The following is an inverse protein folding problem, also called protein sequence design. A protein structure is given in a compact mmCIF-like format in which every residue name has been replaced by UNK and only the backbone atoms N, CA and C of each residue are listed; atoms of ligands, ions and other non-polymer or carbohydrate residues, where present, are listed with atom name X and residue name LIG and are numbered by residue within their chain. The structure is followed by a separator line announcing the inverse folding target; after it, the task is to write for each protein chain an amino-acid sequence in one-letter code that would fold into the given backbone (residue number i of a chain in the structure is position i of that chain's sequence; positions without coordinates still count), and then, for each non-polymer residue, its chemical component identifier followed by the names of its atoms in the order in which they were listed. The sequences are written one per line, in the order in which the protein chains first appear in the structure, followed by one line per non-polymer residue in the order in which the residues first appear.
data_IF_971038915843
#
_entry.id   IF_971038915843
#
_cell.length_a   1.000
_cell.length_b   1.000
_cell.length_c   1.000
_cell.angle_alpha   90.00
_cell.angle_beta   90.00
_cell.angle_gamma   90.00
#
_symmetry.space_group_name_H-M   'P 1'
#
loop_
_entity.id
_entity.type
_entity.pdbx_description
1 polymer ?
#
# COMPACT_ATOMS: atom_id res chain seq x y z
N UNK A 1 -1.03 -30.68 -44.46
CA UNK A 1 -0.16 -29.38 -43.62
C UNK A 1 1.61 -29.80 -43.35
N UNK A 2 2.87 -29.46 -43.45
CA UNK A 2 3.86 -29.97 -43.14
C UNK A 2 3.38 -30.27 -41.76
N UNK A 3 4.58 -31.02 -41.49
CA UNK A 3 4.69 -31.55 -39.82
C UNK A 3 5.66 -30.08 -38.95
N UNK A 4 5.93 -29.74 -40.18
CA UNK A 4 6.99 -28.49 -39.41
C UNK A 4 6.04 -26.87 -39.52
N UNK A 5 5.76 -26.52 -39.83
CA UNK A 5 4.27 -25.70 -39.94
C UNK A 5 3.00 -25.82 -38.71
N UNK A 6 3.30 -27.29 -38.09
CA UNK A 6 2.25 -27.46 -37.20
C UNK A 6 2.88 -27.27 -36.23
N UNK A 7 4.37 -27.59 -35.82
CA UNK A 7 5.65 -27.06 -34.82
C UNK A 7 5.30 -25.60 -34.50
N UNK A 8 5.37 -25.13 -35.48
CA UNK A 8 5.66 -23.44 -35.69
C UNK A 8 3.88 -23.05 -35.01
N UNK A 9 3.39 -23.45 -35.35
CA UNK A 9 1.67 -23.10 -34.35
C UNK A 9 1.57 -23.23 -33.19
N UNK A 10 1.82 -24.51 -33.04
CA UNK A 10 2.14 -24.83 -31.17
C UNK A 10 3.01 -23.93 -30.63
N UNK A 11 4.58 -23.57 -31.32
CA UNK A 11 5.26 -22.84 -30.61
C UNK A 11 4.71 -21.34 -30.46
N UNK A 12 4.24 -20.99 -31.26
CA UNK A 12 3.59 -19.82 -31.21
C UNK A 12 2.75 -19.20 -30.76
N UNK A 13 1.46 -20.41 -30.26
CA UNK A 13 0.48 -20.51 -29.41
C UNK A 13 0.93 -21.03 -28.01
N UNK A 14 1.98 -21.39 -28.03
CA UNK A 14 2.57 -21.55 -26.58
C UNK A 14 3.71 -19.71 -25.94
N UNK A 15 4.13 -19.15 -26.74
CA UNK A 15 4.51 -18.27 -26.70
C UNK A 15 3.82 -17.04 -26.35
N UNK A 16 2.52 -17.01 -27.23
CA UNK A 16 1.65 -15.85 -27.17
C UNK A 16 0.76 -16.58 -25.44
N UNK A 17 0.27 -17.50 -24.42
CA UNK A 17 0.01 -18.06 -23.48
C UNK A 17 1.40 -17.10 -22.22
N UNK A 18 2.21 -17.72 -22.76
CA UNK A 18 3.66 -17.23 -21.86
C UNK A 18 3.67 -15.69 -21.55
N UNK A 19 3.12 -14.97 -22.61
CA UNK A 19 3.67 -13.35 -22.72
C UNK A 19 2.01 -12.71 -22.00
N UNK A 20 0.72 -13.74 -22.36
CA UNK A 20 -0.60 -13.27 -21.90
C UNK A 20 -0.42 -13.50 -20.59
N UNK A 21 -0.04 -14.43 -20.18
CA UNK A 21 -0.24 -14.89 -17.88
C UNK A 21 0.93 -13.90 -17.74
N UNK A 22 2.47 -13.53 -18.41
CA UNK A 22 3.34 -12.80 -18.02
C UNK A 22 2.24 -11.55 -17.60
N UNK A 23 1.72 -10.40 -18.58
CA UNK A 23 1.15 -9.47 -18.79
C UNK A 23 -0.36 -9.34 -17.60
N UNK A 24 -0.59 -10.40 -17.54
CA UNK A 24 -1.46 -10.45 -16.89
C UNK A 24 -1.25 -10.36 -14.97
N UNK A 25 -0.06 -11.16 -14.79
CA UNK A 25 0.45 -11.35 -13.82
C UNK A 25 1.31 -9.81 -12.59
N UNK A 26 1.01 -8.93 -14.17
CA UNK A 26 2.28 -7.83 -13.90
C UNK A 26 0.91 -6.58 -13.61
N UNK A 27 -0.22 -6.69 -13.81
CA UNK A 27 -1.06 -5.57 -13.57
C UNK A 27 -0.87 -4.98 -12.12
N UNK A 28 0.23 -4.53 -11.76
CA UNK A 28 0.25 -3.32 -10.71
C UNK A 28 -0.67 -3.04 -9.82
N UNK A 29 -1.69 -3.62 -9.25
CA UNK A 29 -2.84 -3.45 -8.50
C UNK A 29 -2.21 -2.62 -7.00
N UNK A 30 -0.66 -1.97 -6.86
CA UNK A 30 -0.08 -0.88 -5.68
C UNK A 30 -0.96 0.13 -6.05
N UNK A 31 -1.01 0.77 -4.77
CA UNK A 31 -2.08 1.78 -4.41
C UNK A 31 -0.50 2.47 -3.58
N UNK A 32 -0.42 4.04 -4.23
CA UNK A 32 0.41 5.03 -3.69
C UNK A 32 -0.32 5.20 -2.34
N UNK A 33 0.22 5.37 -1.63
CA UNK A 33 0.18 5.90 -0.33
C UNK A 33 1.19 6.99 -0.03
N UNK A 34 0.56 7.95 0.39
CA UNK A 34 1.19 9.31 0.90
C UNK A 34 1.17 9.84 2.43
N UNK A 35 1.98 9.58 3.38
CA UNK A 35 1.99 9.93 4.40
C UNK A 35 2.56 11.16 5.00
N UNK A 36 1.92 12.12 5.58
CA UNK A 36 2.13 13.88 5.87
C UNK A 36 2.04 14.22 6.95
N UNK A 37 3.66 14.62 7.68
CA UNK A 37 3.42 15.40 8.93
C UNK A 37 3.11 16.97 8.87
N UNK A 38 1.86 17.24 8.74
CA UNK A 38 1.91 18.75 9.19
C UNK A 38 1.94 19.11 10.59
N UNK A 39 2.81 18.47 11.36
CA UNK A 39 3.04 18.73 12.66
C UNK A 39 4.49 19.41 12.74
N UNK A 40 5.18 19.82 14.18
CA UNK A 40 6.11 20.44 14.02
C UNK A 40 6.52 19.50 14.80
N UNK A 41 6.79 18.64 15.28
CA UNK A 41 7.71 16.93 16.01
C UNK A 41 7.88 16.39 14.79
N UNK A 42 8.71 15.55 14.59
CA UNK A 42 8.96 14.46 13.75
C UNK A 42 8.06 13.32 14.83
N UNK A 43 7.43 12.34 13.57
CA UNK A 43 7.18 11.17 14.01
C UNK A 43 8.02 9.66 13.89
N UNK A 44 8.45 9.01 15.13
CA UNK A 44 8.51 8.24 14.65
C UNK A 44 8.27 6.63 14.31
N UNK A 45 8.68 5.56 14.14
CA UNK A 45 8.13 4.57 14.24
C UNK A 45 6.84 3.77 13.82
N UNK A 46 6.49 4.43 12.52
CA UNK A 46 4.77 3.70 12.11
C UNK A 46 5.36 2.61 11.16
N UNK A 47 4.06 1.83 11.52
CA UNK A 47 4.20 0.58 10.66
C UNK A 47 2.21 0.76 9.35
N UNK A 48 2.83 0.83 8.53
CA UNK A 48 1.26 0.31 7.20
C UNK A 48 1.24 -0.57 7.06
N UNK A 49 0.44 -1.19 7.29
CA UNK A 49 -0.44 -2.67 6.90
C UNK A 49 -1.70 -2.47 6.11
N UNK A 50 -1.80 -3.95 5.33
CA UNK A 50 -2.78 -4.29 5.10
C UNK A 50 -3.88 -5.60 5.59
N UNK A 51 -5.03 -5.91 5.76
CA UNK A 51 -5.01 -7.46 6.24
C UNK A 51 -4.58 -8.31 4.97
N UNK A 52 -4.79 -7.91 3.58
CA UNK A 52 -4.68 -8.86 2.42
C UNK A 52 -3.30 -9.27 2.14
N UNK A 53 -2.37 -8.21 2.57
CA UNK A 53 -0.89 -8.18 2.56
C UNK A 53 -0.31 -8.30 3.67
N UNK A 54 0.28 -9.62 3.21
CA UNK A 54 1.29 -10.29 4.82
C UNK A 54 2.54 -9.37 5.13
N UNK A 55 3.13 -8.29 3.93
CA UNK A 55 4.02 -7.66 4.32
C UNK A 55 3.71 -6.45 4.95
N UNK A 56 4.20 -5.80 6.05
CA UNK A 56 3.91 -4.56 6.63
C UNK A 56 5.47 -3.58 5.72
N UNK A 57 4.64 -2.68 5.78
CA UNK A 57 5.80 -0.97 5.77
C UNK A 57 6.16 -0.21 6.80
N UNK A 58 7.29 -0.20 7.13
CA UNK A 58 8.23 0.12 8.09
C UNK A 58 8.63 1.28 7.83
N UNK A 59 8.53 2.39 8.55
CA UNK A 59 8.50 4.01 8.40
C UNK A 59 9.39 4.10 9.89
N UNK A 60 10.72 4.61 9.78
CA UNK A 60 11.50 5.07 10.99
C UNK A 60 11.37 6.48 11.64
N UNK A 61 11.41 7.06 10.64
CA UNK A 61 10.41 8.60 10.76
C UNK A 61 10.33 9.53 9.90
N UNK A 62 9.65 10.13 10.05
CA UNK A 62 8.74 11.52 9.13
C UNK A 62 9.20 13.01 9.48
N UNK A 63 9.87 13.71 8.90
CA UNK A 63 10.39 14.99 10.16
C UNK A 63 9.06 15.87 9.94
N UNK A 64 9.18 16.42 10.64
CA UNK A 64 7.95 17.59 10.84
C UNK A 64 7.87 18.74 9.43
N UNK A 65 6.30 19.18 8.80
CA UNK A 65 6.57 19.47 7.85
C UNK A 65 6.78 18.26 6.48
N UNK A 66 7.12 17.14 6.30
CA UNK A 66 7.44 16.71 5.24
C UNK A 66 6.74 15.41 5.22
N UNK A 67 6.74 14.90 3.74
CA UNK A 67 5.78 13.70 3.81
C UNK A 67 6.61 12.32 3.42
N UNK A 68 6.22 11.27 3.11
CA UNK A 68 6.39 9.79 2.73
C UNK A 68 5.90 9.30 1.64
N UNK A 69 6.50 8.75 0.48
CA UNK A 69 5.12 8.22 -0.34
C UNK A 69 6.03 6.84 -0.74
N UNK A 70 5.19 5.94 -1.20
CA UNK A 70 5.57 4.62 -1.34
C UNK A 70 4.37 3.70 -1.94
N UNK A 71 4.55 2.88 -2.94
CA UNK A 71 3.40 1.90 -3.68
C UNK A 71 3.20 0.79 -2.45
N UNK A 72 2.11 0.36 -2.69
CA UNK A 72 1.38 -0.93 -1.21
C UNK A 72 0.66 -1.50 -2.00
N UNK A 73 0.54 -2.56 -1.71
CA UNK A 73 -0.46 -3.62 -2.24
C UNK A 73 -1.73 -3.45 -1.38
N UNK A 74 -2.68 -2.80 -1.32
CA UNK A 74 -3.91 -3.10 -0.40
C UNK A 74 -5.00 -3.94 -0.16
N UNK A 75 -4.89 -5.05 -1.42
CA UNK A 75 -5.41 -5.87 -1.23
C UNK A 75 -6.55 -5.20 -2.36
N UNK A 76 -7.56 -6.58 -2.86
CA UNK A 76 -8.89 -6.30 -3.75
C UNK A 76 -9.86 -5.89 -3.02
N UNK A 77 -11.16 -5.45 -3.75
CA UNK A 77 -12.45 -5.34 -3.10
C UNK A 77 -13.12 -6.40 -2.38
N UNK A 78 -12.68 -6.11 -1.03
CA UNK A 78 -13.25 -6.82 -0.10
C UNK A 78 -12.97 -6.32 1.37
N UNK A 79 -13.49 -7.10 2.26
CA UNK A 79 -13.75 -6.72 3.48
C UNK A 79 -12.02 -6.23 3.99
N UNK A 80 -11.20 -5.87 3.28
CA UNK A 80 -10.06 -5.57 3.01
C UNK A 80 -9.89 -4.19 4.12
N UNK A 81 -8.72 -4.06 5.37
CA UNK A 81 -8.53 -2.84 5.86
C UNK A 81 -7.28 -2.92 6.07
N UNK A 82 -7.21 -1.11 5.94
CA UNK A 82 -6.17 -0.69 6.20
C UNK A 82 -5.54 0.15 7.27
N UNK A 83 -4.52 0.02 8.37
CA UNK A 83 -3.95 0.03 9.05
C UNK A 83 -2.89 1.37 9.49
N UNK A 84 -2.38 2.29 10.00
CA UNK A 84 -1.47 2.83 10.39
C UNK A 84 -1.41 2.60 11.94
N UNK A 85 0.33 1.72 12.50
CA UNK A 85 0.57 1.35 13.86
C UNK A 85 1.40 2.47 14.04
N UNK A 86 1.19 3.21 15.37
CA UNK A 86 2.60 3.79 15.83
C UNK A 86 3.04 3.49 16.63
N UNK A 87 4.23 3.36 16.95
CA UNK A 87 4.96 2.72 18.52
C UNK A 87 5.75 3.97 18.72
N UNK A 88 5.25 4.55 19.98
CA UNK A 88 6.30 5.11 20.81
C UNK A 88 7.28 5.07 21.12
N UNK A 89 8.02 5.82 21.43
CA UNK A 89 9.42 5.55 22.79
C UNK A 89 9.33 4.73 23.69
N UNK A 90 8.07 5.03 24.45
CA UNK A 90 7.62 3.87 25.27
C UNK A 90 7.74 2.98 25.58
N UNK A 91 7.79 2.17 23.87
CA UNK A 91 7.08 1.19 23.65
C UNK A 91 5.64 1.09 23.31
N UNK A 92 4.78 1.70 24.14
CA UNK A 92 3.45 1.60 23.83
C UNK A 92 3.06 1.98 22.04
N UNK A 93 2.35 0.87 21.69
CA UNK A 93 1.22 1.03 20.27
C UNK A 93 -0.09 1.39 20.41
N UNK A 94 -0.40 1.99 19.23
CA UNK A 94 -1.33 2.65 19.32
C UNK A 94 -1.76 2.47 17.67
N UNK A 95 -3.16 1.47 17.15
CA UNK A 95 -3.33 1.40 16.03
C UNK A 95 -4.33 2.24 15.27
N UNK A 96 -3.92 2.55 14.20
CA UNK A 96 -5.03 4.04 13.88
C UNK A 96 -5.65 3.10 12.59
N UNK A 97 -7.18 3.06 11.98
CA UNK A 97 -7.85 2.56 11.03
C UNK A 97 -7.42 3.41 10.14
N UNK A 98 -7.22 3.44 9.46
CA UNK A 98 -7.12 4.47 8.11
C UNK A 98 -8.37 4.40 6.97
N UNK A 99 -8.84 2.55 6.11
CA UNK A 99 -9.53 2.54 6.07
C UNK A 99 -9.99 1.02 6.43
N UNK A 100 -11.53 1.26 6.93
CA UNK A 100 -12.06 -0.16 7.68
C UNK A 100 -12.43 -1.29 6.71
N UNK A 101 -12.85 -0.20 5.02
CA UNK A 101 -13.49 -1.15 4.67
C UNK A 101 -12.75 -0.83 2.71
N UNK A 102 -12.13 -1.36 1.79
CA UNK A 102 -12.01 -1.30 1.03
C UNK A 102 -12.80 -1.59 -0.35
N UNK A 103 -13.93 0.12 -0.48
CA UNK A 103 -14.76 -0.37 -1.61
C UNK A 103 -14.59 -0.11 -2.80
N UNK A 104 -13.42 0.16 -3.07
CA UNK A 104 -12.80 0.57 -4.66
C UNK A 104 -11.61 0.13 -4.38
N UNK A 105 -11.03 0.01 -5.93
CA UNK A 105 -9.68 0.02 -6.07
C UNK A 105 -9.10 1.56 -5.98
N UNK A 106 -8.60 1.82 -5.04
CA UNK A 106 -7.64 2.85 -4.68
C UNK A 106 -6.15 3.24 -5.55
N UNK A 107 -6.32 4.42 -6.23
CA UNK A 107 -4.67 4.72 -6.96
C UNK A 107 -3.61 5.15 -5.87
N UNK A 108 -4.12 6.55 -5.16
CA UNK A 108 -3.86 6.48 -3.98
C UNK A 108 -4.76 7.17 -2.77
N UNK A 109 -4.05 6.86 -1.67
CA UNK A 109 -4.19 7.06 -0.29
C UNK A 109 -3.29 8.23 0.51
N UNK A 110 -4.03 9.49 0.97
CA UNK A 110 -3.52 10.45 1.74
C UNK A 110 -3.61 10.18 2.79
N UNK A 111 -2.72 10.27 3.82
CA UNK A 111 -2.64 10.15 5.23
C UNK A 111 -2.26 11.33 5.97
N UNK A 112 -2.90 12.32 6.47
CA UNK A 112 -2.51 13.68 6.94
C UNK A 112 -2.44 13.26 8.09
N UNK A 113 -1.44 13.60 8.94
CA UNK A 113 -1.38 14.00 10.06
C UNK A 113 -1.36 15.64 10.92
N UNK A 114 -2.41 16.07 11.36
CA UNK A 114 -2.55 17.22 11.23
C UNK A 114 -2.07 17.83 12.91
N UNK A 115 -2.02 17.02 13.67
CA UNK A 115 -1.56 17.17 15.40
C UNK A 115 -1.25 16.44 16.12
N UNK A 116 -0.64 16.43 17.26
CA UNK A 116 -0.21 15.23 18.07
C UNK A 116 -0.84 15.73 19.45
N UNK A 117 -1.71 14.62 20.53
CA UNK A 117 -1.71 14.81 21.49
C UNK A 117 -0.67 14.93 22.64
N UNK A 118 -1.31 15.69 23.71
CA UNK A 118 -0.29 15.25 24.54
C UNK A 118 -0.01 14.35 25.21
N UNK A 119 -0.70 13.15 24.57
CA UNK A 119 -0.31 11.63 24.79
C UNK A 119 0.18 11.38 24.11
N UNK A 120 0.60 12.01 23.27
CA UNK A 120 1.37 11.24 21.75
C UNK A 120 0.65 10.63 20.53
N UNK A 121 -0.59 11.03 20.46
CA UNK A 121 -1.73 10.33 20.07
C UNK A 121 -1.85 11.33 18.86
N UNK A 122 -1.78 10.30 17.32
CA UNK A 122 -2.00 11.00 16.14
C UNK A 122 -3.57 11.51 15.79
N UNK A 123 -3.40 12.36 15.79
CA UNK A 123 -5.06 13.32 15.33
C UNK A 123 -5.14 12.83 13.77
N UNK A 124 -5.54 12.18 12.64
CA UNK A 124 -5.30 11.80 11.38
C UNK A 124 -6.01 12.12 10.36
N UNK A 125 -6.33 12.70 9.06
CA UNK A 125 -7.41 12.58 8.41
C UNK A 125 -7.02 11.79 6.78
N UNK A 126 -7.94 11.07 6.72
CA UNK A 126 -7.48 10.22 5.32
C UNK A 126 -8.09 10.83 4.40
N UNK A 127 -7.57 10.63 2.78
CA UNK A 127 -8.07 11.18 1.55
C UNK A 127 -7.66 10.18 0.51
N UNK A 128 -8.28 9.43 0.26
CA UNK A 128 -8.74 8.28 -1.14
C UNK A 128 -9.49 8.58 -2.87
N UNK A 129 -8.01 8.17 -3.74
CA UNK A 129 -8.65 8.63 -5.13
C UNK A 129 -8.26 7.47 -5.98
#
# INVERSE_FOLDING_TARGET
MSTKKILIILFLSSLTVLLATKYMFFQNNETTITIRNHTNENIENLIFSSNDNEKEFSISNIQSYTDISFEYYVGGFNENAVNLKHISESGKSKNYNIIGYVSEFYSYIYIDITSISLDGELNIQVETH
#
